data_IF_721212168834
#
_entry.id   IF_721212168834
#
_cell.length_a   1.000
_cell.length_b   1.000
_cell.length_c   1.000
_cell.angle_alpha   90.00
_cell.angle_beta   90.00
_cell.angle_gamma   90.00
#
_symmetry.space_group_name_H-M   'P 1'
#
loop_
_entity.id
_entity.type
_entity.pdbx_description
1 polymer ?
#
# COMPACT_ATOMS: atom_id res chain seq x y z
N UNK A 1 17.06 9.96 -12.67
CA UNK A 1 17.95 10.86 -11.78
C UNK A 1 19.24 11.20 -12.75
N UNK A 2 20.59 10.22 -13.26
CA UNK A 2 21.19 10.93 -13.52
C UNK A 2 21.28 11.07 -14.89
N UNK A 3 20.51 10.31 -15.66
CA UNK A 3 20.49 10.84 -17.11
C UNK A 3 19.57 11.92 -17.55
N UNK A 4 18.50 12.30 -16.31
CA UNK A 4 18.27 13.39 -16.80
C UNK A 4 18.56 15.10 -15.85
N UNK A 5 19.62 14.47 -15.23
CA UNK A 5 20.71 15.96 -14.55
C UNK A 5 19.90 16.63 -13.59
N UNK A 6 19.32 15.39 -12.87
CA UNK A 6 18.42 15.84 -11.51
C UNK A 6 19.47 15.72 -10.45
N UNK A 7 19.81 16.36 -9.69
CA UNK A 7 21.21 16.43 -8.56
C UNK A 7 20.84 15.83 -7.27
N UNK A 8 19.39 16.36 -6.80
CA UNK A 8 18.95 16.45 -5.63
C UNK A 8 17.38 16.43 -6.03
N UNK A 9 16.33 16.16 -4.89
CA UNK A 9 14.98 15.47 -4.80
C UNK A 9 14.52 16.34 -3.31
N UNK A 10 13.88 17.72 -3.69
CA UNK A 10 13.30 18.13 -2.31
C UNK A 10 12.36 17.59 -1.54
N UNK A 11 11.66 16.51 -2.29
CA UNK A 11 10.61 15.57 -1.45
C UNK A 11 10.55 14.12 -2.36
N UNK A 12 10.26 13.55 -1.57
CA UNK A 12 10.03 12.03 -2.17
C UNK A 12 8.57 11.91 -1.45
N UNK A 13 7.48 11.07 -2.49
CA UNK A 13 6.47 11.06 -1.58
C UNK A 13 6.20 9.77 -1.77
N UNK A 14 5.51 8.81 -1.09
CA UNK A 14 5.25 7.41 -1.40
C UNK A 14 4.12 6.80 -0.09
N UNK A 15 2.78 6.50 -0.95
CA UNK A 15 1.86 5.52 -0.34
C UNK A 15 2.12 4.44 -0.83
N UNK A 16 1.54 3.22 0.37
CA UNK A 16 1.84 2.09 0.25
C UNK A 16 2.77 1.03 0.09
N UNK A 17 2.89 0.76 -1.18
CA UNK A 17 4.19 -0.06 -2.28
C UNK A 17 4.93 1.18 -2.01
N UNK A 18 4.14 2.43 -3.06
CA UNK A 18 5.16 3.68 -3.25
C UNK A 18 5.77 4.23 -1.52
N UNK A 19 5.61 3.88 -0.76
CA UNK A 19 5.49 4.05 0.72
C UNK A 19 7.70 3.12 0.75
N UNK A 20 7.08 2.25 0.34
CA UNK A 20 8.42 1.22 0.24
C UNK A 20 9.59 1.91 -0.33
N UNK A 21 9.31 1.94 -1.82
CA UNK A 21 10.57 3.08 -2.49
C UNK A 21 10.78 4.12 -2.11
N UNK A 22 10.08 4.75 -1.33
CA UNK A 22 10.76 6.12 -0.72
C UNK A 22 11.27 6.17 0.32
N UNK A 23 11.06 4.89 1.52
CA UNK A 23 12.31 4.29 2.33
C UNK A 23 13.09 3.53 1.84
N UNK A 24 13.54 3.16 1.01
CA UNK A 24 14.82 2.55 0.08
C UNK A 24 15.73 3.32 -0.51
N UNK A 25 14.97 4.68 -1.25
CA UNK A 25 15.76 5.31 -1.44
C UNK A 25 16.55 6.23 -0.77
N UNK A 26 15.20 6.50 0.19
CA UNK A 26 15.82 7.61 1.73
C UNK A 26 17.13 6.91 1.92
N UNK A 27 17.05 5.69 2.36
CA UNK A 27 18.33 4.40 3.04
C UNK A 27 19.40 4.45 2.03
N UNK A 28 19.41 4.42 0.65
CA UNK A 28 20.39 4.62 -0.30
C UNK A 28 21.45 5.71 -0.83
N UNK A 29 20.08 6.71 -0.46
CA UNK A 29 21.00 7.73 -1.44
C UNK A 29 20.30 9.02 -0.36
N UNK A 30 20.83 8.98 1.15
CA UNK A 30 20.34 9.82 1.84
C UNK A 30 20.52 11.16 2.14
N UNK A 31 21.74 12.00 0.86
CA UNK A 31 22.34 12.89 0.82
C UNK A 31 21.49 13.54 -0.14
N UNK A 32 20.54 13.10 -0.54
CA UNK A 32 20.03 13.27 -1.69
C UNK A 32 18.62 13.62 -2.20
N UNK A 33 17.69 13.51 -0.91
CA UNK A 33 16.49 13.61 -0.25
C UNK A 33 16.14 14.73 0.66
N UNK A 34 15.45 15.67 0.41
CA UNK A 34 15.45 16.50 1.50
C UNK A 34 14.08 16.43 2.24
N UNK A 35 13.41 16.04 2.14
CA UNK A 35 11.88 15.96 2.68
C UNK A 35 11.26 14.40 1.94
N UNK A 36 10.65 14.06 2.96
CA UNK A 36 10.12 12.61 2.68
C UNK A 36 8.28 12.58 3.18
N UNK A 37 7.50 11.93 2.47
CA UNK A 37 6.06 11.62 2.94
C UNK A 37 5.58 10.51 2.90
N UNK A 38 5.95 9.91 3.97
CA UNK A 38 5.15 8.46 3.94
C UNK A 38 3.74 8.38 4.19
N UNK A 39 2.95 7.28 3.34
CA UNK A 39 1.54 7.16 3.59
C UNK A 39 1.26 6.07 4.15
N UNK A 40 0.54 5.69 4.80
CA UNK A 40 -0.01 3.81 5.15
C UNK A 40 1.06 2.73 4.27
N UNK A 41 2.14 3.36 5.18
CA UNK A 41 3.13 1.63 4.66
C UNK A 41 3.99 1.49 5.84
N UNK A 42 4.90 0.22 5.75
CA UNK A 42 5.71 -0.17 6.70
C UNK A 42 7.75 0.05 6.50
N UNK A 43 7.97 -0.56 7.17
CA UNK A 43 9.32 -0.79 7.28
C UNK A 43 9.91 -1.65 6.27
N UNK A 44 9.26 -3.33 6.91
CA UNK A 44 9.55 -4.28 6.71
C UNK A 44 7.75 -5.01 6.20
N UNK A 45 7.48 -5.91 4.90
CA UNK A 45 6.23 -6.63 5.32
C UNK A 45 6.13 -7.67 6.61
N UNK A 46 4.74 -7.28 6.96
CA UNK A 46 4.42 -8.31 7.96
C UNK A 46 3.64 -9.35 7.57
N UNK A 47 3.85 -10.86 8.52
CA UNK A 47 3.35 -11.35 8.09
C UNK A 47 1.95 -11.69 7.86
N UNK A 48 1.17 -11.01 8.21
CA UNK A 48 -0.49 -10.36 7.95
C UNK A 48 -0.19 -9.90 6.37
N UNK A 49 0.59 -8.56 6.08
CA UNK A 49 0.35 -8.75 4.62
C UNK A 49 1.12 -9.87 3.77
N UNK A 50 2.02 -10.53 3.95
CA UNK A 50 2.91 -11.68 3.17
C UNK A 50 1.69 -12.81 3.11
N UNK A 51 0.29 -12.78 4.50
CA UNK A 51 -0.83 -13.66 3.66
C UNK A 51 -1.65 -13.62 2.98
N UNK A 52 -2.02 -12.05 3.32
CA UNK A 52 -2.39 -11.38 2.20
C UNK A 52 -2.27 -11.75 0.86
N UNK A 53 -1.28 -11.25 0.68
CA UNK A 53 -0.20 -11.61 -0.81
C UNK A 53 -0.20 -13.12 -1.49
N UNK A 54 0.11 -14.03 -0.20
CA UNK A 54 -0.01 -15.37 -0.70
C UNK A 54 -1.16 -15.95 -1.07
N UNK A 55 -2.22 -15.58 -0.42
CA UNK A 55 -3.94 -15.88 -0.63
C UNK A 55 -4.30 -15.13 -1.85
N UNK A 56 -4.06 -14.24 -2.23
CA UNK A 56 -3.98 -14.29 -3.96
C UNK A 56 -3.19 -14.63 -4.77
N UNK A 57 -1.65 -14.99 -4.50
CA UNK A 57 -1.51 -16.21 -4.96
C UNK A 57 -1.55 -17.06 -5.29
N UNK A 58 -2.33 -18.02 -4.50
CA UNK A 58 -2.61 -19.33 -4.44
C UNK A 58 -4.46 -19.33 -4.99
N UNK A 59 -5.13 -17.98 -5.14
CA UNK A 59 -5.81 -17.68 -6.15
C UNK A 59 -5.65 -17.49 -7.70
N UNK A 60 -4.65 -17.37 -7.93
CA UNK A 60 -3.99 -17.04 -9.24
C UNK A 60 -3.60 -18.86 -9.82
N UNK A 61 -2.86 -19.07 -9.00
CA UNK A 61 -2.63 -20.98 -9.11
C UNK A 61 -3.60 -21.63 -8.93
N UNK A 62 -5.03 -21.32 -8.79
CA UNK A 62 -6.39 -22.33 -8.71
C UNK A 62 -6.60 -22.31 -10.21
N UNK A 63 -6.41 -21.17 -10.74
CA UNK A 63 -6.69 -20.92 -12.37
C UNK A 63 -5.46 -21.80 -13.44
N UNK A 64 -5.94 -22.63 -14.31
CA UNK A 64 -4.88 -23.56 -14.52
C UNK A 64 -4.10 -22.66 -15.69
N UNK A 65 -4.82 -22.08 -16.70
CA UNK A 65 -4.51 -20.96 -17.66
C UNK A 65 -2.88 -20.24 -17.13
N UNK A 66 -3.11 -20.10 -16.13
CA UNK A 66 -2.04 -19.06 -15.27
C UNK A 66 -0.78 -20.34 -15.47
N UNK A 67 -0.56 -21.50 -15.36
CA UNK A 67 0.68 -21.83 -14.82
C UNK A 67 0.80 -22.72 -16.83
N UNK A 68 -0.27 -22.67 -17.00
CA UNK A 68 -0.08 -23.79 -18.90
C UNK A 68 0.78 -22.06 -19.62
N UNK A 69 0.56 -20.99 -19.46
CA UNK A 69 1.10 -19.98 -19.81
C UNK A 69 1.07 -19.95 -21.66
N UNK A 70 0.07 -20.52 -22.16
CA UNK A 70 -0.22 -20.84 -23.56
C UNK A 70 -1.25 -19.43 -24.03
N UNK A 71 -1.16 -18.11 -22.93
CA UNK A 71 -1.63 -16.78 -23.62
C UNK A 71 -1.16 -15.79 -22.66
N UNK A 72 -0.96 -14.40 -23.39
CA UNK A 72 -0.86 -13.25 -22.16
C UNK A 72 -1.34 -12.89 -21.37
N UNK A 73 -2.92 -13.54 -21.55
CA UNK A 73 -4.17 -13.30 -20.83
C UNK A 73 -4.53 -14.23 -19.81
N UNK A 74 -3.32 -15.49 -19.37
CA UNK A 74 -3.29 -16.62 -18.93
C UNK A 74 -3.22 -16.21 -16.63
N UNK A 75 -4.12 -16.63 -16.24
CA UNK A 75 -4.65 -16.59 -15.01
C UNK A 75 -5.60 -15.36 -14.73
N UNK A 76 -6.43 -15.04 -15.98
CA UNK A 76 -7.27 -13.90 -15.80
C UNK A 76 -8.32 -14.15 -14.84
N UNK A 77 -9.31 -15.44 -14.40
CA UNK A 77 -10.12 -15.60 -13.76
C UNK A 77 -9.84 -15.63 -11.97
N UNK A 78 -8.24 -16.32 -11.66
CA UNK A 78 -7.39 -16.58 -10.79
C UNK A 78 -7.05 -14.77 -10.29
N UNK A 79 -6.61 -13.69 -11.88
CA UNK A 79 -6.59 -12.46 -11.29
C UNK A 79 -8.19 -11.50 -10.50
N UNK A 80 -9.28 -12.06 -11.15
CA UNK A 80 -10.66 -11.67 -10.98
C UNK A 80 -10.94 -11.96 -9.35
N UNK A 81 -10.08 -13.07 -8.71
CA UNK A 81 -10.12 -13.20 -7.86
C UNK A 81 -9.73 -12.63 -6.77
N UNK A 82 -8.20 -13.01 -6.83
CA UNK A 82 -6.54 -12.24 -5.92
C UNK A 82 -6.86 -10.68 -6.13
N UNK A 83 -7.61 -10.30 -6.92
CA UNK A 83 -8.03 -8.66 -6.48
C UNK A 83 -9.33 -8.92 -5.91
N UNK A 84 -10.61 -9.42 -5.74
CA UNK A 84 -11.51 -9.32 -4.46
C UNK A 84 -10.72 -9.45 -2.97
N UNK A 85 -9.76 -10.47 -3.08
CA UNK A 85 -8.92 -11.05 -1.87
C UNK A 85 -8.30 -9.82 -1.44
N UNK A 86 -7.88 -8.98 -2.89
CA UNK A 86 -6.88 -7.49 -1.89
C UNK A 86 -7.95 -6.70 -1.51
N UNK A 87 -8.86 -6.73 -2.33
CA UNK A 87 -9.70 -5.49 -1.92
C UNK A 87 -10.58 -5.97 -0.51
N UNK A 88 -10.69 -6.64 0.35
CA UNK A 88 -11.03 -6.73 1.71
C UNK A 88 -10.05 -6.44 2.35
N UNK A 89 -8.52 -6.82 2.31
CA UNK A 89 -7.48 -5.80 2.27
C UNK A 89 -7.57 -4.09 2.55
N UNK A 90 -7.77 -3.36 1.45
CA UNK A 90 -7.94 -2.15 1.16
C UNK A 90 -9.52 -1.36 2.10
N UNK A 91 -10.20 -2.21 2.55
CA UNK A 91 -11.56 -1.32 3.02
C UNK A 91 -11.40 -1.71 4.23
N UNK A 92 -12.36 -1.12 5.23
CA UNK A 92 -12.59 -1.10 6.25
C UNK A 92 -14.26 -2.12 6.68
N UNK A 93 -14.05 -2.87 7.85
CA UNK A 93 -15.71 -2.65 8.02
C UNK A 93 -17.16 -1.81 7.89
N UNK A 94 -16.51 -1.29 8.35
CA UNK A 94 -17.57 0.51 8.40
C UNK A 94 -17.65 1.04 6.75
N UNK A 95 -16.78 0.88 6.13
CA UNK A 95 -16.44 1.48 5.07
C UNK A 95 -17.55 0.53 4.02
N UNK A 96 -17.29 -0.37 4.18
CA UNK A 96 -18.45 -1.96 3.73
C UNK A 96 -19.97 -1.67 4.00
N UNK A 97 -20.26 -1.18 5.12
CA UNK A 97 -21.66 -1.28 5.67
C UNK A 97 -21.97 0.25 5.12
N UNK A 98 -21.17 1.03 5.50
CA UNK A 98 -21.71 2.18 3.91
C UNK A 98 -21.78 2.52 3.33
N UNK A 99 -21.59 1.34 1.96
CA UNK A 99 -21.26 1.46 0.41
C UNK A 99 -21.97 0.59 -0.36
N UNK A 100 -22.04 -0.57 0.53
CA UNK A 100 -22.31 -1.89 0.37
C UNK A 100 -23.84 -2.35 1.13
N UNK A 101 -24.35 -2.02 2.08
CA UNK A 101 -25.30 -2.54 2.59
C UNK A 101 -26.68 -2.57 1.62
N UNK A 102 -27.35 -3.32 1.76
CA UNK A 102 -28.79 -3.56 1.40
C UNK A 102 -29.64 -2.63 1.86
N UNK A 103 -30.44 -2.07 0.93
CA UNK A 103 -31.69 -1.39 1.31
C UNK A 103 -32.89 -2.16 2.01
N UNK A 104 -33.37 -2.96 1.88
CA UNK A 104 -34.10 -4.16 2.35
C UNK A 104 -33.57 -4.88 3.39
N UNK A 105 -33.94 -4.76 4.51
CA UNK A 105 -33.59 -5.72 5.44
C UNK A 105 -34.40 -6.67 5.43
N UNK A 106 -35.12 -7.55 4.62
CA UNK A 106 -35.91 -8.79 4.64
C UNK A 106 -35.11 -9.53 3.44
N UNK A 107 -34.32 -8.62 3.18
CA UNK A 107 -33.04 -9.06 1.90
C UNK A 107 -32.03 -11.06 2.00
N UNK A 108 -32.45 -11.93 1.34
CA UNK A 108 -32.16 -13.30 1.56
C UNK A 108 -30.14 -13.13 1.78
N UNK A 109 -30.17 -12.89 0.43
CA UNK A 109 -28.64 -12.74 -0.12
C UNK A 109 -28.07 -11.20 -0.50
N UNK A 110 -27.06 -10.70 0.18
CA UNK A 110 -26.35 -9.82 -0.10
C UNK A 110 -25.87 -9.64 -1.24
N UNK A 111 -26.40 -9.12 -2.40
CA UNK A 111 -26.37 -9.16 -3.68
C UNK A 111 -25.16 -7.50 -4.06
N UNK A 112 -25.77 -6.61 -3.66
CA UNK A 112 -24.59 -5.51 -3.44
C UNK A 112 -23.36 -5.85 -3.38
N UNK A 113 -23.05 -6.05 -2.07
CA UNK A 113 -21.32 -6.78 -1.68
C UNK A 113 -21.07 -7.42 -2.68
N UNK A 114 -21.88 -8.64 -3.10
CA UNK A 114 -21.30 -9.56 -4.16
C UNK A 114 -21.11 -9.05 -5.01
N UNK A 115 -21.93 -8.55 -5.81
CA UNK A 115 -21.67 -7.51 -7.27
C UNK A 115 -20.62 -6.64 -6.90
N UNK A 116 -20.45 -6.12 -6.38
CA UNK A 116 -19.47 -4.92 -6.34
C UNK A 116 -17.69 -5.72 -6.08
N UNK A 117 -18.05 -6.74 -5.48
CA UNK A 117 -16.55 -7.50 -5.31
C UNK A 117 -16.50 -8.33 -6.76
N UNK A 118 -17.20 -8.42 -7.48
CA UNK A 118 -17.14 -9.17 -8.66
C UNK A 118 -16.93 -8.29 -9.90
N UNK A 119 -17.26 -7.33 -9.42
CA UNK A 119 -17.05 -5.93 -10.70
C UNK A 119 -15.85 -5.32 -10.38
N UNK A 120 -14.87 -4.94 -8.93
CA UNK A 120 -14.09 -4.52 -9.00
C UNK A 120 -13.07 -5.62 -9.27
N UNK A 121 -12.97 -7.13 -9.58
CA UNK A 121 -12.09 -7.85 -9.59
C UNK A 121 -12.32 -7.75 -11.27
N UNK A 122 -13.44 -7.88 -11.75
CA UNK A 122 -13.49 -7.81 -13.47
C UNK A 122 -12.59 -6.80 -13.76
N UNK A 123 -12.88 -5.37 -13.11
CA UNK A 123 -12.46 -4.17 -13.79
C UNK A 123 -10.70 -3.84 -13.61
N UNK A 124 -10.11 -4.85 -12.45
CA UNK A 124 -8.67 -4.73 -12.67
C UNK A 124 -8.62 -5.53 -13.64
N UNK A 125 -8.71 -7.11 -13.98
CA UNK A 125 -8.49 -7.82 -14.82
C UNK A 125 -8.90 -7.40 -16.21
N UNK A 126 -9.58 -6.96 -16.34
CA UNK A 126 -9.74 -5.95 -18.08
C UNK A 126 -8.74 -5.25 -18.12
N UNK A 127 -7.87 -4.79 -17.34
CA UNK A 127 -6.65 -3.21 -17.35
C UNK A 127 -5.72 -3.84 -17.07
N UNK A 128 -5.24 -5.19 -16.37
CA UNK A 128 -3.68 -5.22 -15.54
C UNK A 128 -3.30 -7.12 -16.27
N UNK A 129 -2.42 -7.19 -15.86
CA UNK A 129 -2.03 -8.59 -16.27
C UNK A 129 -1.51 -9.38 -14.90
N UNK A 130 -1.93 -10.77 -15.18
CA UNK A 130 -2.05 -11.93 -13.91
C UNK A 130 0.08 -12.10 -13.16
N UNK A 131 0.88 -12.24 -14.35
CA UNK A 131 2.21 -12.62 -14.45
C UNK A 131 2.76 -11.35 -13.55
N UNK A 132 2.34 -9.78 -14.39
CA UNK A 132 2.99 -8.63 -13.96
C UNK A 132 1.95 -8.31 -11.95
N UNK A 133 0.74 -8.66 -11.93
CA UNK A 133 0.65 -9.11 -10.16
C UNK A 133 0.90 -9.83 -9.26
N UNK A 134 1.67 -11.20 -10.00
CA UNK A 134 2.21 -12.26 -9.04
C UNK A 134 3.57 -11.94 -8.94
N UNK A 135 4.32 -11.30 -9.89
CA UNK A 135 6.07 -10.50 -9.87
C UNK A 135 5.64 -9.24 -8.70
N UNK A 136 4.64 -8.50 -8.91
CA UNK A 136 4.56 -7.75 -7.85
C UNK A 136 4.40 -7.78 -6.24
N UNK A 137 3.28 -8.77 -5.90
CA UNK A 137 3.33 -9.37 -4.91
C UNK A 137 4.37 -10.03 -3.94
N UNK A 138 5.21 -10.73 -4.95
CA UNK A 138 6.33 -11.16 -4.90
C UNK A 138 7.59 -9.93 -4.47
N UNK A 139 7.35 -9.39 -5.24
CA UNK A 139 8.37 -7.72 -4.72
C UNK A 139 8.03 -6.85 -3.54
N UNK A 140 6.18 -7.31 -3.22
CA UNK A 140 6.04 -6.50 -1.74
C UNK A 140 6.37 -7.75 -0.85
N UNK A 141 6.56 -8.73 -1.06
CA UNK A 141 6.73 -9.66 0.28
C UNK A 141 8.27 -9.84 0.38
N UNK A 142 9.26 -9.38 -0.56
CA UNK A 142 10.64 -9.10 -0.04
C UNK A 142 11.13 -7.64 0.69
N UNK A 143 10.11 -6.88 0.63
CA UNK A 143 10.44 -5.78 1.21
C UNK A 143 10.75 -5.72 2.63
N UNK A 144 12.23 -4.93 3.38
CA UNK A 144 12.84 -5.52 4.47
C UNK A 144 13.58 -4.65 4.06
N UNK A 145 13.49 -3.06 4.79
CA UNK A 145 14.33 -2.06 4.51
C UNK A 145 15.94 -2.47 5.52
N UNK A 146 15.50 -3.68 6.36
CA UNK A 146 16.54 -3.91 7.28
C UNK A 146 17.75 -4.64 6.80
N UNK A 147 17.56 -5.43 5.16
CA UNK A 147 17.76 -6.72 4.55
C UNK A 147 19.12 -5.90 4.64
N UNK A 148 20.71 -6.51 5.17
CA UNK A 148 22.08 -6.53 4.97
C UNK A 148 22.42 -5.10 5.30
N UNK A 149 21.77 -4.52 6.48
CA UNK A 149 22.20 -3.15 7.12
C UNK A 149 22.09 -3.21 8.58
N UNK A 150 22.47 -4.35 9.41
CA UNK A 150 21.98 -4.69 10.28
C UNK A 150 20.63 -4.54 11.40
N UNK A 151 19.82 -4.81 10.67
CA UNK A 151 18.38 -4.45 11.51
C UNK A 151 17.78 -3.32 10.80
N UNK A 152 16.63 -3.20 10.88
CA UNK A 152 15.27 -2.35 10.62
C UNK A 152 15.84 -0.74 11.26
N UNK A 153 15.45 -1.08 12.69
CA UNK A 153 16.32 0.43 13.12
C UNK A 153 17.42 1.08 12.94
N UNK A 154 18.31 0.22 12.59
CA UNK A 154 19.46 0.49 12.46
C UNK A 154 19.47 0.79 10.71
N UNK A 155 18.64 0.81 9.96
CA UNK A 155 18.41 0.86 8.48
C UNK A 155 17.61 2.37 8.53
N UNK A 156 16.85 2.54 9.42
CA UNK A 156 15.65 3.68 9.50
C UNK A 156 16.88 4.73 10.03
N UNK A 157 17.45 4.77 11.07
CA UNK A 157 18.21 5.94 11.10
C UNK A 157 19.19 6.15 10.58
N UNK A 158 19.24 5.66 9.71
CA UNK A 158 20.26 6.12 8.60
C UNK A 158 19.80 7.35 7.29
N UNK A 159 18.24 7.45 7.45
CA UNK A 159 17.68 8.34 6.58
C UNK A 159 17.76 10.03 7.17
N UNK A 160 18.46 10.40 6.13
CA UNK A 160 18.50 12.19 6.68
C UNK A 160 17.55 13.47 6.50
N UNK A 161 16.47 12.73 5.61
CA UNK A 161 15.29 13.20 4.77
C UNK A 161 14.43 13.44 6.09
N UNK A 162 13.78 14.84 6.21
CA UNK A 162 12.61 15.06 7.46
C UNK A 162 11.56 14.34 6.93
N UNK A 163 10.93 13.21 7.62
CA UNK A 163 9.60 12.72 7.21
C UNK A 163 8.43 13.60 7.94
N UNK A 164 7.64 13.42 7.15
CA UNK A 164 5.90 13.33 7.23
C UNK A 164 4.91 11.60 7.46
N UNK A 165 5.43 11.28 7.99
CA UNK A 165 4.63 10.13 8.28
C UNK A 165 2.91 9.97 8.41
N UNK A 166 2.14 9.75 7.65
CA UNK A 166 0.54 10.04 7.97
C UNK A 166 0.16 8.00 7.95
N UNK A 167 -0.47 7.61 9.11
CA UNK A 167 -1.49 6.58 9.40
C UNK A 167 -2.70 7.00 8.63
N UNK A 168 -3.37 5.86 8.52
CA UNK A 168 -4.65 5.63 8.69
C UNK A 168 -5.43 4.75 9.84
N UNK A 169 -6.54 5.14 10.34
CA UNK A 169 -7.01 4.80 11.64
C UNK A 169 -7.75 3.41 11.58
N UNK A 170 -8.56 3.61 10.29
CA UNK A 170 -9.04 2.24 9.95
C UNK A 170 -8.08 1.37 8.95
N UNK A 171 -7.03 1.58 8.27
CA UNK A 171 -5.91 0.72 7.94
C UNK A 171 -5.75 -0.74 8.36
N UNK A 172 -6.45 -2.09 8.03
CA UNK A 172 -6.16 -3.36 8.47
C UNK A 172 -4.86 -3.91 7.65
N UNK A 173 -4.50 -3.00 6.46
CA UNK A 173 -3.41 -4.00 5.51
C UNK A 173 -1.94 -3.29 6.30
N UNK A 174 -1.95 -1.99 6.07
CA UNK A 174 -0.58 -1.47 7.24
C UNK A 174 -1.03 -0.68 8.60
N UNK A 175 -1.28 -1.79 9.82
CA UNK A 175 -2.01 -1.25 10.83
C UNK A 175 -0.82 0.22 11.77
N UNK A 176 -1.96 1.23 11.91
CA UNK A 176 -0.82 2.04 12.71
C UNK A 176 0.24 2.26 13.72
N UNK A 177 0.28 0.69 13.88
CA UNK A 177 1.76 0.52 14.78
C UNK A 177 2.54 0.43 14.34
N UNK A 178 2.79 0.23 12.54
CA UNK A 178 3.71 0.24 11.36
C UNK A 178 3.76 1.58 11.07
N UNK A 179 3.07 2.32 11.36
CA UNK A 179 3.34 3.93 10.72
C UNK A 179 4.50 4.31 12.29
N UNK A 180 3.63 4.05 13.07
CA UNK A 180 4.50 4.59 14.65
C UNK A 180 5.24 4.05 14.64
N UNK A 181 6.15 2.92 14.59
CA UNK A 181 7.30 2.46 14.55
C UNK A 181 7.95 3.18 13.97
N UNK A 182 8.17 3.35 12.09
CA UNK A 182 8.59 4.20 11.65
C UNK A 182 9.05 5.64 12.02
N UNK A 183 8.22 6.28 12.83
CA UNK A 183 8.09 7.41 13.48
C UNK A 183 9.41 7.78 14.47
N UNK A 184 9.00 6.42 15.09
CA UNK A 184 10.28 6.41 16.59
C UNK A 184 11.50 5.90 16.39
N UNK A 185 11.53 5.65 15.09
CA UNK A 185 12.97 4.83 14.40
C UNK A 185 13.45 5.84 13.25
N UNK A 186 12.45 6.44 12.60
CA UNK A 186 13.47 7.85 11.72
C UNK A 186 13.41 9.06 12.62
N UNK A 187 14.80 9.67 12.57
CA UNK A 187 15.24 10.81 13.10
C UNK A 187 14.37 12.05 12.57
N UNK A 188 13.70 12.64 13.45
CA UNK A 188 13.22 14.10 13.24
C UNK A 188 11.93 14.05 12.41
N UNK A 189 11.64 12.88 12.91
CA UNK A 189 9.86 12.25 11.92
C UNK A 189 8.94 13.43 12.61
N UNK A 190 7.98 13.44 11.60
CA UNK A 190 6.52 14.09 12.37
C UNK A 190 5.31 13.09 12.15
N UNK A 191 4.83 12.36 13.11
CA UNK A 191 3.61 11.34 13.08
C UNK A 191 2.13 12.04 13.10
N UNK A 192 1.29 12.08 11.69
CA UNK A 192 -0.09 12.56 11.68
C UNK A 192 -1.40 11.00 11.74
N UNK A 193 -1.91 11.08 12.01
CA UNK A 193 -3.04 9.98 12.09
C UNK A 193 -4.46 10.59 11.30
N UNK A 194 -4.42 9.89 10.23
CA UNK A 194 -5.96 10.39 9.59
C UNK A 194 -7.21 9.45 9.50
N UNK A 195 -8.19 10.13 10.23
CA UNK A 195 -9.16 9.12 10.62
C UNK A 195 -10.28 9.04 8.70
N UNK A 196 -10.63 7.91 8.73
CA UNK A 196 -11.04 7.43 7.65
C UNK A 196 -12.45 6.26 8.07
N UNK A 197 -13.19 6.16 7.16
CA UNK A 197 -14.05 5.17 7.39
C UNK A 197 -13.56 3.91 6.14
N UNK A 198 -12.52 4.01 5.05
CA UNK A 198 -12.62 3.61 4.19
C UNK A 198 -11.01 2.52 3.83
N UNK A 199 -10.69 2.27 5.12
CA UNK A 199 -9.35 1.45 5.66
C UNK A 199 -8.31 1.77 4.95
N UNK A 200 -7.48 1.18 4.24
CA UNK A 200 -6.35 1.36 3.53
C UNK A 200 -6.38 2.43 2.21
N UNK A 201 -7.51 2.38 1.42
CA UNK A 201 -8.21 3.36 0.76
C UNK A 201 -8.01 4.70 1.21
N UNK A 202 -8.73 5.07 2.28
CA UNK A 202 -8.44 6.21 3.06
C UNK A 202 -7.23 7.10 2.65
N UNK A 203 -5.87 6.77 2.37
CA UNK A 203 -4.78 7.22 1.68
C UNK A 203 -4.91 7.80 0.36
N UNK A 204 -5.90 7.41 -0.38
CA UNK A 204 -6.31 7.74 -1.73
C UNK A 204 -7.52 8.87 -1.69
N UNK A 205 -8.25 8.69 -0.75
CA UNK A 205 -10.30 9.06 -0.82
C UNK A 205 -9.77 10.55 0.53
N UNK A 206 -9.33 10.41 1.35
CA UNK A 206 -9.16 11.13 2.59
C UNK A 206 -7.72 13.01 2.01
N UNK A 207 -7.87 12.70 0.62
CA UNK A 207 -7.13 14.03 -0.40
C UNK A 207 -7.14 14.85 0.44
N UNK A 208 -7.76 14.99 1.31
CA UNK A 208 -8.10 17.11 1.79
C UNK A 208 -7.63 16.94 2.98
N UNK A 209 -7.35 16.03 3.92
CA UNK A 209 -7.03 15.97 5.05
C UNK A 209 -5.19 15.75 4.57
N UNK A 210 -4.78 14.58 3.93
CA UNK A 210 -3.62 14.55 3.30
C UNK A 210 -3.21 15.83 2.35
N UNK A 211 -3.91 16.51 1.92
CA UNK A 211 -2.97 17.48 1.10
C UNK A 211 -3.00 18.97 2.34
N UNK A 212 -3.65 18.94 3.55
CA UNK A 212 -3.59 20.04 4.31
C UNK A 212 -2.20 19.51 5.00
N UNK A 213 -1.60 18.23 5.67
CA UNK A 213 -0.74 17.56 6.62
C UNK A 213 0.60 17.72 5.49
N UNK A 214 0.36 17.61 3.96
CA UNK A 214 1.63 17.97 3.13
C UNK A 214 1.89 19.29 3.04
N UNK A 215 0.86 20.31 2.77
CA UNK A 215 0.94 21.62 2.66
C UNK A 215 1.87 22.15 4.27
N UNK A 216 1.49 21.51 5.29
CA UNK A 216 2.01 22.19 6.74
C UNK A 216 3.33 21.64 6.68
N UNK A 217 3.74 20.31 6.20
CA UNK A 217 4.91 19.41 6.21
C UNK A 217 5.69 20.12 5.46
N UNK A 218 5.52 21.08 4.33
CA UNK A 218 6.10 21.87 3.14
C UNK A 218 7.02 22.69 3.63
N UNK A 219 6.03 23.47 4.04
CA UNK A 219 6.70 25.15 5.20
C UNK A 219 7.36 24.55 6.50
N UNK A 220 8.14 23.59 6.68
CA UNK A 220 8.74 22.79 8.18
C UNK A 220 9.87 22.68 7.50
N UNK A 221 9.94 21.87 6.62
CA UNK A 221 11.57 21.55 5.73
C UNK A 221 12.01 22.52 4.75
N UNK A 222 11.45 23.80 4.43
CA UNK A 222 11.73 25.25 3.79
C UNK A 222 12.25 26.06 4.65
#
# INVERSE_FOLDING_TARGET
>A
RERLGIRHIDIVIGGSIGGFQALEWSIMFPEKIAGMVLLACNAKVSPWGTDFNETQRMALFSDPSFEEQNSISGGAKGLETARAIALLSYRSYKGYKLTQSEEDCDKLFAEKACSYQKYQGKKLKDRFNAYSYYTLTKSIDSHNVGRGRGGVEKALSQIKAKPLIIGIDSDVLFPLEEQKFLAENIPNSQFEIISSDFGHDGFLLEWKSITAAIKKHIKIIQ
#
